data_IF_789881415196
#
_entry.id   IF_789881415196
#
_cell.length_a   1.000
_cell.length_b   1.000
_cell.length_c   1.000
_cell.angle_alpha   90.00
_cell.angle_beta   90.00
_cell.angle_gamma   90.00
#
_symmetry.space_group_name_H-M   'P 1'
#
loop_
_entity.id
_entity.type
_entity.pdbx_description
1 polymer ?
#
# COMPACT_ATOMS: atom_id res chain seq x y z
N UNK A 1 -34.46 -34.54 -14.99
CA UNK A 1 -33.63 -35.28 -12.96
C UNK A 1 -32.23 -34.98 -13.48
N UNK A 2 -31.29 -35.54 -14.37
CA UNK A 2 -30.25 -35.67 -14.84
C UNK A 2 -29.82 -34.00 -15.20
N UNK A 3 -30.21 -33.01 -15.45
CA UNK A 3 -29.86 -31.84 -15.39
C UNK A 3 -29.27 -30.98 -14.03
N UNK A 4 -30.52 -31.17 -13.39
CA UNK A 4 -30.64 -30.68 -11.83
C UNK A 4 -29.79 -31.16 -10.78
N UNK A 5 -29.12 -32.58 -11.40
CA UNK A 5 -28.33 -33.29 -10.81
C UNK A 5 -26.74 -32.51 -11.00
N UNK A 6 -26.34 -32.29 -12.21
CA UNK A 6 -25.28 -31.74 -12.36
C UNK A 6 -25.35 -30.61 -12.39
N UNK A 7 -26.32 -29.46 -12.16
CA UNK A 7 -26.24 -28.40 -11.88
C UNK A 7 -25.76 -28.60 -10.21
N UNK A 8 -26.51 -29.50 -9.28
CA UNK A 8 -25.99 -29.41 -7.84
C UNK A 8 -24.47 -29.90 -8.18
N UNK A 9 -23.94 -30.89 -8.68
CA UNK A 9 -23.04 -30.98 -8.72
C UNK A 9 -21.62 -30.36 -8.98
N UNK A 10 -22.33 -29.43 -9.98
CA UNK A 10 -21.31 -28.08 -10.40
C UNK A 10 -21.30 -27.02 -9.47
N UNK A 11 -22.41 -26.45 -8.52
CA UNK A 11 -22.02 -25.57 -7.44
C UNK A 11 -20.93 -26.25 -6.19
N UNK A 12 -21.54 -27.68 -6.03
CA UNK A 12 -20.75 -28.26 -4.96
C UNK A 12 -19.32 -28.40 -5.38
N UNK A 13 -18.58 -28.51 -6.84
CA UNK A 13 -17.56 -28.42 -7.13
C UNK A 13 -16.78 -26.79 -6.82
N UNK A 14 -17.86 -25.90 -7.21
CA UNK A 14 -17.55 -24.31 -7.05
C UNK A 14 -16.78 -24.04 -5.61
N UNK A 15 -17.74 -24.33 -5.00
CA UNK A 15 -17.95 -24.02 -3.21
C UNK A 15 -16.57 -24.52 -2.97
N UNK A 16 -16.33 -26.28 -3.32
CA UNK A 16 -15.06 -26.55 -2.73
C UNK A 16 -14.01 -25.85 -3.69
N UNK A 17 -13.78 -25.61 -4.72
CA UNK A 17 -12.60 -24.81 -5.02
C UNK A 17 -12.37 -23.37 -4.50
N UNK A 18 -13.66 -22.61 -4.26
CA UNK A 18 -13.30 -21.30 -3.55
C UNK A 18 -13.11 -21.58 -2.24
N UNK A 19 -13.55 -23.10 -0.78
CA UNK A 19 -12.89 -22.97 -0.04
C UNK A 19 -11.05 -23.38 -0.08
N UNK A 20 -10.83 -24.09 -0.85
CA UNK A 20 -9.48 -24.39 -1.36
C UNK A 20 -8.70 -23.28 -1.42
N UNK A 21 -8.98 -22.53 -2.71
CA UNK A 21 -8.75 -21.13 -2.48
C UNK A 21 -8.44 -20.67 -1.31
N UNK A 22 -9.22 -19.91 -1.04
CA UNK A 22 -9.12 -19.28 0.33
C UNK A 22 -8.13 -20.20 1.80
N UNK A 23 -8.06 -21.14 2.13
CA UNK A 23 -7.19 -21.77 2.54
C UNK A 23 -5.69 -21.68 2.25
N UNK A 24 -5.83 -21.83 0.50
CA UNK A 24 -4.57 -21.99 0.48
C UNK A 24 -3.72 -20.55 0.11
N UNK A 25 -4.49 -19.15 -0.18
CA UNK A 25 -4.32 -17.91 -0.03
C UNK A 25 -4.29 -17.57 1.81
N UNK A 26 -4.93 -18.03 2.66
CA UNK A 26 -4.86 -17.73 4.26
C UNK A 26 -2.96 -18.20 4.26
N UNK A 27 -2.95 -19.83 3.99
CA UNK A 27 -1.57 -20.20 4.26
C UNK A 27 -0.53 -19.82 3.78
N UNK A 28 -0.83 -19.25 2.53
CA UNK A 28 0.07 -18.17 1.95
C UNK A 28 0.43 -16.69 2.84
N UNK A 29 -0.26 -16.40 3.24
CA UNK A 29 -0.67 -15.10 4.18
C UNK A 29 0.24 -15.11 4.86
N UNK A 30 -0.37 -16.25 5.78
CA UNK A 30 0.60 -16.90 7.06
C UNK A 30 2.04 -16.88 6.82
N UNK A 31 2.22 -17.47 6.19
CA UNK A 31 3.85 -18.05 5.67
C UNK A 31 4.16 -16.24 5.29
N UNK A 32 3.65 -15.85 4.76
CA UNK A 32 4.60 -14.49 4.61
C UNK A 32 4.85 -13.52 5.49
N UNK A 33 3.58 -13.05 6.52
CA UNK A 33 3.42 -12.39 7.57
C UNK A 33 4.71 -13.07 8.85
N UNK A 34 4.24 -14.61 8.88
CA UNK A 34 5.55 -15.40 9.87
C UNK A 34 6.90 -15.07 9.60
N UNK A 35 7.31 -14.45 8.32
CA UNK A 35 8.68 -14.06 8.13
C UNK A 35 9.54 -12.85 9.14
N UNK A 36 10.89 -12.92 9.31
CA UNK A 36 11.58 -11.56 10.07
C UNK A 36 10.92 -10.44 9.44
N UNK A 37 10.76 -9.26 10.03
CA UNK A 37 10.21 -8.18 9.69
C UNK A 37 10.65 -7.86 8.09
N UNK A 38 11.99 -7.95 8.14
CA UNK A 38 12.87 -7.30 7.04
C UNK A 38 12.43 -8.39 5.74
N UNK A 39 12.04 -9.68 5.98
CA UNK A 39 12.00 -10.50 4.83
C UNK A 39 10.35 -10.20 4.25
N UNK A 40 9.51 -9.77 4.93
CA UNK A 40 8.15 -9.81 4.69
C UNK A 40 8.13 -8.60 3.66
N UNK A 41 7.44 -9.60 1.98
CA UNK A 41 7.12 -8.68 1.29
C UNK A 41 5.56 -7.86 1.39
N UNK A 42 5.76 -6.17 1.71
CA UNK A 42 4.80 -6.18 2.14
C UNK A 42 3.41 -5.96 0.92
N UNK A 43 3.87 -5.55 -0.78
CA UNK A 43 3.26 -5.59 -1.31
C UNK A 43 2.39 -7.08 -1.68
N UNK A 44 3.15 -8.09 -1.64
CA UNK A 44 2.81 -9.50 -1.63
C UNK A 44 1.42 -9.84 -0.70
N UNK A 45 1.91 -9.13 0.34
CA UNK A 45 0.92 -9.55 2.15
C UNK A 45 -0.54 -8.77 1.43
N UNK A 46 0.15 -7.44 1.12
CA UNK A 46 -1.72 -6.45 1.02
C UNK A 46 -2.28 -7.36 -0.66
N UNK A 47 -1.54 -7.75 -1.49
CA UNK A 47 -2.25 -8.67 -2.74
C UNK A 47 -2.70 -9.84 -2.43
N UNK A 48 -2.15 -10.73 -1.40
CA UNK A 48 -2.68 -11.66 -0.81
C UNK A 48 -4.25 -11.34 0.08
N UNK A 49 -4.02 -10.29 0.99
CA UNK A 49 -5.42 -9.92 1.40
C UNK A 49 -6.30 -9.53 0.13
N UNK A 50 -6.33 -9.28 -0.93
CA UNK A 50 -7.07 -8.82 -1.78
C UNK A 50 -7.36 -10.03 -2.37
N UNK A 51 -6.44 -11.43 -2.46
CA UNK A 51 -7.05 -12.61 -2.81
C UNK A 51 -7.57 -13.00 -2.76
N UNK A 52 -8.09 -12.65 -1.29
CA UNK A 52 -9.05 -13.60 -0.18
C UNK A 52 -10.64 -13.22 -0.75
N UNK A 53 -10.87 -11.97 -1.53
CA UNK A 53 -11.99 -11.75 -1.56
C UNK A 53 -12.26 -12.12 -3.23
N UNK A 54 -11.07 -11.45 -3.90
CA UNK A 54 -11.23 -12.01 -5.31
C UNK A 54 -9.73 -12.42 -5.57
N UNK A 55 -10.59 -14.31 -5.81
CA UNK A 55 -9.72 -15.39 -6.44
C UNK A 55 -8.91 -15.51 -7.58
N UNK A 56 -9.10 -14.49 -8.50
CA UNK A 56 -8.30 -14.44 -9.89
C UNK A 56 -7.68 -13.54 -9.79
N UNK A 57 -7.19 -12.64 -8.55
CA UNK A 57 -5.39 -11.86 -8.60
C UNK A 57 -4.72 -12.63 -8.59
N UNK A 58 -3.97 -12.28 -10.01
CA UNK A 58 -2.91 -12.78 -10.68
C UNK A 58 -1.24 -11.67 -10.08
N UNK A 59 -0.82 -12.24 -8.57
CA UNK A 59 0.27 -11.53 -7.69
C UNK A 59 1.11 -11.20 -8.64
N UNK A 60 1.79 -12.09 -9.30
CA UNK A 60 2.94 -11.50 -10.07
C UNK A 60 2.60 -10.69 -11.15
N UNK A 61 1.71 -10.74 -11.19
CA UNK A 61 1.21 -9.42 -12.92
C UNK A 61 1.49 -7.95 -11.43
N UNK A 62 0.98 -7.74 -11.00
CA UNK A 62 1.15 -6.84 -9.85
C UNK A 62 2.54 -6.27 -9.11
N UNK A 63 2.91 -7.11 -8.31
CA UNK A 63 4.71 -7.34 -8.35
C UNK A 63 5.58 -6.80 -9.41
N UNK A 64 5.43 -7.73 -10.46
CA UNK A 64 6.12 -6.82 -12.23
C UNK A 64 5.57 -5.55 -12.25
N UNK A 65 4.30 -5.12 -12.81
CA UNK A 65 3.55 -3.99 -12.22
C UNK A 65 4.16 -2.50 -11.41
N UNK A 66 4.90 -3.03 -10.39
CA UNK A 66 5.52 -2.10 -9.44
C UNK A 66 7.04 -2.15 -9.57
N UNK A 67 7.58 -3.43 -9.89
CA UNK A 67 8.68 -3.41 -10.97
C UNK A 67 9.06 -2.34 -11.60
N UNK A 68 7.71 -2.50 -12.31
CA UNK A 68 8.06 -1.68 -13.90
C UNK A 68 7.69 -0.26 -14.20
N UNK A 69 7.12 0.44 -12.79
CA UNK A 69 7.24 1.61 -12.17
C UNK A 69 8.45 2.61 -11.36
N UNK A 70 9.32 1.83 -10.43
CA UNK A 70 10.22 1.43 -10.17
C UNK A 70 11.20 1.37 -11.03
N UNK A 71 11.02 1.08 -12.34
CA UNK A 71 12.38 1.15 -13.17
C UNK A 71 12.37 2.37 -14.03
N UNK A 72 11.00 2.73 -14.22
CA UNK A 72 10.70 3.53 -14.99
C UNK A 72 11.34 5.21 -14.24
N UNK A 73 11.07 4.84 -12.92
CA UNK A 73 11.57 6.21 -11.74
C UNK A 73 13.02 6.03 -12.21
N UNK A 74 13.86 4.96 -11.74
CA UNK A 74 15.07 4.87 -11.66
C UNK A 74 15.51 5.14 -13.05
N UNK A 75 15.25 5.31 -14.21
CA UNK A 75 15.81 5.39 -15.70
C UNK A 75 15.45 6.84 -15.70
N UNK A 76 14.80 8.02 -14.86
CA UNK A 76 15.46 9.34 -15.25
C UNK A 76 15.75 10.21 -14.27
N UNK A 77 16.28 8.93 -13.23
CA UNK A 77 17.38 9.69 -12.11
C UNK A 77 18.38 9.50 -12.46
N UNK A 78 19.69 10.07 -11.97
CA UNK A 78 21.24 10.45 -12.10
C UNK A 78 21.53 9.24 -10.87
N UNK A 79 22.57 8.19 -11.13
CA UNK A 79 23.20 7.24 -10.49
C UNK A 79 23.38 7.83 -9.17
N UNK A 80 23.36 8.94 -9.15
CA UNK A 80 24.33 9.57 -7.72
C UNK A 80 23.11 10.43 -7.35
N UNK A 81 21.79 10.34 -7.38
CA UNK A 81 20.16 11.12 -6.90
C UNK A 81 20.18 10.78 -5.61
N UNK A 82 20.45 11.95 -4.96
CA UNK A 82 19.99 12.10 -3.61
C UNK A 82 18.75 11.47 -2.70
N UNK A 83 18.64 11.09 -1.62
CA UNK A 83 17.04 10.39 -1.78
C UNK A 83 16.03 11.31 -1.56
N UNK A 84 16.46 12.81 -1.18
CA UNK A 84 15.30 13.81 -1.40
C UNK A 84 14.67 13.60 -3.02
N UNK A 85 16.07 13.74 -4.01
CA UNK A 85 15.46 13.74 -5.44
C UNK A 85 14.33 12.38 -5.70
N UNK A 86 15.02 11.09 -5.20
CA UNK A 86 14.39 9.91 -5.61
C UNK A 86 13.00 9.93 -5.05
N UNK A 87 13.00 10.69 -3.68
CA UNK A 87 11.31 10.93 -3.05
C UNK A 87 10.66 11.60 -3.94
N UNK A 88 11.34 12.69 -4.59
CA UNK A 88 10.47 13.54 -5.45
C UNK A 88 10.13 13.16 -6.62
N UNK A 89 10.58 12.32 -7.21
CA UNK A 89 10.53 11.88 -8.80
C UNK A 89 9.14 10.60 -8.79
N UNK A 90 9.63 9.89 -6.72
CA UNK A 90 8.01 8.83 -6.94
C UNK A 90 6.78 9.24 -6.95
N UNK A 91 6.72 10.34 -5.70
CA UNK A 91 5.80 11.92 -6.27
C UNK A 91 5.37 11.85 -7.09
N UNK A 92 6.28 12.31 -8.41
CA UNK A 92 6.04 12.71 -9.70
C UNK A 92 5.17 11.71 -10.53
N UNK A 93 5.96 10.73 -10.48
CA UNK A 93 5.56 9.92 -11.42
C UNK A 93 4.32 9.06 -10.56
N UNK A 94 3.70 8.96 -9.49
CA UNK A 94 2.82 8.55 -9.35
C UNK A 94 1.48 9.80 -9.42
N UNK A 95 1.45 10.78 -8.79
CA UNK A 95 0.81 11.88 -8.35
C UNK A 95 0.30 12.86 -10.21
N UNK A 96 1.36 12.78 -10.55
CA UNK A 96 1.44 13.90 -11.74
C UNK A 96 1.55 13.10 -12.96
N UNK A 97 2.19 12.03 -13.59
CA UNK A 97 2.86 11.70 -14.70
C UNK A 97 1.17 10.36 -14.93
N UNK A 98 1.64 9.77 -13.86
CA UNK A 98 0.39 9.15 -13.86
C UNK A 98 -1.56 8.78 -13.76
N UNK A 99 -1.87 10.10 -12.56
CA UNK A 99 -3.01 10.22 -12.16
C UNK A 99 -3.43 9.61 -10.92
N UNK A 100 -2.07 9.22 -10.12
CA UNK A 100 -2.82 8.40 -8.80
C UNK A 100 -3.16 10.02 -7.70
N UNK A 101 -4.37 9.21 -7.33
CA UNK A 101 -5.14 10.38 -5.94
C UNK A 101 -5.36 9.56 -4.95
N UNK A 102 -5.72 10.27 -4.05
CA UNK A 102 -6.76 9.78 -2.82
C UNK A 102 -8.38 9.91 -2.95
N UNK A 103 -8.89 8.83 -2.36
CA UNK A 103 -9.93 9.10 -2.68
C UNK A 103 -11.17 9.96 -2.04
N UNK A 104 -11.53 11.06 -2.88
CA UNK A 104 -12.39 12.36 -1.72
C UNK A 104 -14.24 11.62 -2.15
N UNK A 105 -14.40 11.10 -2.96
CA UNK A 105 -16.08 11.38 -3.21
C UNK A 105 -17.15 10.08 -2.86
N UNK A 106 -15.98 8.80 -3.06
CA UNK A 106 -15.89 7.56 -2.61
C UNK A 106 -15.34 7.03 -1.42
N UNK A 107 -14.82 7.76 -0.70
CA UNK A 107 -13.53 7.11 0.35
C UNK A 107 -13.79 5.61 1.20
N UNK A 108 -15.50 5.50 1.18
CA UNK A 108 -15.42 4.00 2.04
C UNK A 108 -16.01 2.57 0.66
N UNK A 109 -15.09 3.69 -0.69
CA UNK A 109 -15.80 2.05 -1.78
C UNK A 109 -14.57 1.18 -1.14
N UNK A 110 -14.77 -0.57 -1.35
CA UNK A 110 -14.00 -1.11 -0.64
C UNK A 110 -12.53 -1.55 -1.54
N UNK A 111 -12.57 -1.05 -3.03
CA UNK A 111 -11.83 -0.73 -4.03
C UNK A 111 -10.65 -0.10 -3.66
N UNK A 112 -11.00 0.74 -2.97
CA UNK A 112 -9.85 1.77 -2.24
C UNK A 112 -9.07 1.23 -1.75
N UNK A 113 -9.45 -0.10 -1.00
CA UNK A 113 -8.84 -0.54 0.25
C UNK A 113 -7.92 -2.37 -0.20
N UNK A 114 -7.99 -2.40 -1.79
CA UNK A 114 -7.16 -3.36 -2.17
C UNK A 114 -6.07 -2.80 -3.07
N UNK A 115 -5.02 -3.40 -3.09
CA UNK A 115 -3.86 -3.23 -3.73
C UNK A 115 -4.03 -2.76 -5.12
N UNK A 116 -4.76 -3.91 -5.41
CA UNK A 116 -4.63 -4.44 -7.29
C UNK A 116 -5.70 -3.37 -7.58
N UNK A 117 -6.48 -3.13 -7.18
CA UNK A 117 -7.85 -2.01 -7.49
C UNK A 117 -6.99 -0.65 -7.68
N UNK A 118 -6.57 0.04 -6.35
CA UNK A 118 -5.34 0.96 -6.52
C UNK A 118 -4.60 0.97 -7.29
N UNK A 119 -4.23 0.06 -7.85
CA UNK A 119 -2.96 -0.07 -8.76
C UNK A 119 -3.61 0.54 -10.33
N UNK A 120 -5.03 -0.69 -10.69
CA UNK A 120 -5.85 -0.08 -12.18
C UNK A 120 -6.27 0.76 -11.92
N UNK A 121 -7.02 1.36 -10.45
CA UNK A 121 -8.00 2.38 -10.79
C UNK A 121 -7.31 3.64 -10.68
N UNK A 122 -5.91 3.61 -9.81
CA UNK A 122 -5.21 4.58 -9.26
C UNK A 122 -5.83 5.81 -8.58
N UNK A 123 -6.37 5.02 -7.50
CA UNK A 123 -7.68 6.07 -6.64
C UNK A 123 -7.10 4.80 -5.10
N UNK A 124 -6.99 5.67 -4.17
CA UNK A 124 -6.83 4.87 -3.42
C UNK A 124 -7.39 5.33 -2.17
N UNK A 125 -7.06 4.94 -0.65
CA UNK A 125 -6.76 5.60 0.63
C UNK A 125 -5.28 5.75 1.16
N UNK A 126 -5.21 6.75 2.41
CA UNK A 126 -3.90 7.07 2.82
C UNK A 126 -3.43 5.72 3.07
N UNK A 127 -3.56 4.57 3.57
CA UNK A 127 -2.84 3.26 3.91
C UNK A 127 -2.66 2.80 2.35
N UNK A 128 -2.92 2.29 1.78
CA UNK A 128 -2.65 1.80 0.38
C UNK A 128 -1.97 2.68 -0.52
N UNK A 129 -2.36 3.89 -1.23
CA UNK A 129 -1.30 4.71 -1.55
C UNK A 129 0.16 4.65 -0.77
N UNK A 130 -0.11 4.85 0.44
CA UNK A 130 1.26 4.95 1.25
C UNK A 130 2.42 3.35 1.08
N UNK A 131 1.30 2.25 1.14
CA UNK A 131 2.29 0.79 0.74
C UNK A 131 2.58 0.68 -0.74
N UNK A 132 1.75 1.32 -1.82
CA UNK A 132 2.49 1.77 -2.53
C UNK A 132 3.29 2.01 -2.77
N UNK A 133 3.27 3.47 -2.54
CA UNK A 133 5.32 4.60 -2.43
C UNK A 133 5.85 3.82 -1.39
N UNK A 134 5.73 3.15 -0.28
CA UNK A 134 6.66 2.53 0.12
C UNK A 134 7.60 1.33 -0.66
N UNK A 135 6.94 0.69 -1.21
CA UNK A 135 7.57 -0.52 -2.38
C UNK A 135 7.80 0.00 -3.17
N UNK A 136 8.00 1.15 -3.67
CA UNK A 136 8.41 2.09 -4.92
C UNK A 136 9.85 2.67 -4.43
N UNK A 137 9.61 3.32 -2.97
CA UNK A 137 10.63 3.65 -2.05
C UNK A 137 11.93 2.43 -1.95
N UNK A 138 11.46 1.60 -1.71
CA UNK A 138 12.72 0.54 -1.06
C UNK A 138 13.10 0.30 -2.82
N UNK A 139 12.56 -0.14 -3.85
CA UNK A 139 13.21 -0.43 -4.94
C UNK A 139 13.96 0.23 -5.25
N UNK A 140 13.92 1.83 -5.25
CA UNK A 140 14.96 3.14 -5.33
C UNK A 140 16.10 2.63 -3.99
N UNK A 141 16.15 1.73 -3.43
CA UNK A 141 17.11 2.13 -1.95
C UNK A 141 16.62 3.42 -1.18
N UNK A 142 15.46 3.40 -1.27
CA UNK A 142 15.21 4.62 -0.13
C UNK A 142 14.37 4.12 1.23
N UNK A 143 14.81 3.58 2.25
CA UNK A 143 14.14 3.26 3.77
C UNK A 143 13.30 3.95 4.39
N UNK A 144 11.68 4.17 3.78
CA UNK A 144 11.10 4.81 4.97
C UNK A 144 10.02 3.50 5.90
N UNK A 145 9.29 4.22 6.59
CA UNK A 145 7.98 3.83 7.16
C UNK A 145 6.75 4.21 7.47
N UNK A 146 5.90 3.11 7.63
CA UNK A 146 4.39 4.07 7.68
C UNK A 146 4.39 4.70 9.24
N UNK A 147 3.94 5.77 8.99
CA UNK A 147 3.50 6.23 10.07
C UNK A 147 1.78 6.73 10.75
N UNK A 148 1.64 5.23 11.63
CA UNK A 148 -0.09 5.31 11.70
C UNK A 148 -0.63 6.84 12.17
N UNK A 149 -1.00 7.72 12.05
CA UNK A 149 -1.30 9.20 12.41
C UNK A 149 -2.87 9.02 12.84
N UNK A 150 -3.02 9.97 14.07
CA UNK A 150 -4.68 9.69 14.47
C UNK A 150 -5.52 10.15 13.27
N UNK A 151 -6.13 9.36 12.51
CA UNK A 151 -7.08 9.88 11.35
C UNK A 151 -6.49 10.09 9.99
N UNK A 152 -5.39 9.71 9.81
CA UNK A 152 -4.54 9.74 8.69
C UNK A 152 -3.28 8.46 8.63
N UNK A 153 -2.93 8.24 7.51
CA UNK A 153 -1.74 7.56 7.34
C UNK A 153 -0.89 7.93 6.90
N UNK A 154 0.65 8.42 6.95
CA UNK A 154 1.69 9.09 6.11
C UNK A 154 2.57 8.52 6.14
N UNK A 155 3.92 8.71 5.43
CA UNK A 155 5.38 7.67 5.50
C UNK A 155 6.39 8.54 6.18
N UNK A 156 7.35 7.68 6.49
CA UNK A 156 8.62 8.95 6.47
C UNK A 156 9.76 7.90 7.35
N UNK A 157 10.36 8.91 7.94
CA UNK A 157 11.74 8.74 8.99
C UNK A 157 11.28 9.14 9.92
N UNK A 158 11.55 8.50 11.03
CA UNK A 158 12.22 9.07 12.68
C UNK A 158 12.99 8.80 13.40
N UNK A 159 13.87 9.72 13.17
CA UNK A 159 15.43 9.34 14.04
C UNK A 159 15.87 10.23 15.29
N UNK A 160 16.05 9.95 16.15
CA UNK A 160 16.09 10.16 17.32
C UNK A 160 16.72 11.82 17.76
N UNK A 161 17.53 12.47 16.85
CA UNK A 161 18.16 13.45 16.93
C UNK A 161 18.03 14.53 15.75
N UNK A 162 17.27 14.01 14.60
CA UNK A 162 16.66 14.85 13.81
C UNK A 162 15.18 15.25 13.49
N UNK A 163 15.37 16.42 12.90
CA UNK A 163 13.65 16.66 12.38
C UNK A 163 13.02 15.61 11.51
N UNK A 164 11.68 14.90 12.20
CA UNK A 164 10.75 13.53 11.55
C UNK A 164 10.97 14.40 9.49
N UNK A 165 11.30 13.23 8.89
CA UNK A 165 10.19 13.46 7.53
C UNK A 165 9.38 12.81 7.88
N UNK A 166 8.19 13.26 6.83
CA UNK A 166 6.74 12.92 7.02
C UNK A 166 6.17 13.23 5.62
N UNK A 167 5.95 12.23 4.97
CA UNK A 167 5.20 12.68 3.25
C UNK A 167 3.81 11.86 3.71
N UNK A 168 3.07 12.98 3.44
CA UNK A 168 1.52 13.19 2.95
C UNK A 168 1.46 12.28 1.20
N UNK A 169 1.43 11.10 1.64
CA UNK A 169 1.31 10.61 0.04
C UNK A 169 -0.46 10.39 0.00
N UNK A 170 -1.10 10.37 0.54
CA UNK A 170 -2.55 10.88 0.28
C UNK A 170 -2.95 12.09 -0.22
N UNK A 171 -2.33 13.24 0.07
CA UNK A 171 -2.16 14.81 -0.81
C UNK A 171 -1.08 14.73 -1.90
N UNK A 172 -0.71 13.68 -2.73
CA UNK A 172 0.11 13.93 -3.46
C UNK A 172 1.47 14.19 -2.96
N UNK A 173 1.92 12.91 -2.06
CA UNK A 173 3.16 12.78 -1.71
C UNK A 173 4.24 13.97 -1.53
N UNK A 174 3.62 15.23 -1.06
CA UNK A 174 3.91 16.03 -0.19
C UNK A 174 4.54 15.75 1.00
N UNK A 175 6.03 16.53 1.32
CA UNK A 175 6.85 16.13 2.45
C UNK A 175 5.93 17.67 3.08
N UNK A 176 6.19 17.59 4.74
CA UNK A 176 5.23 17.99 5.38
C UNK A 176 6.33 18.26 7.00
N UNK A 177 5.71 19.46 7.18
CA UNK A 177 6.63 20.10 8.55
C UNK A 177 5.66 18.99 9.52
N UNK A 178 6.20 19.22 10.63
CA UNK A 178 5.78 18.46 11.74
C UNK A 178 4.49 19.36 12.22
N UNK A 179 4.42 20.94 12.06
CA UNK A 179 3.45 21.75 12.44
C UNK A 179 2.33 21.64 11.40
N UNK A 180 2.36 21.52 9.89
CA UNK A 180 1.46 20.88 8.56
C UNK A 180 1.02 19.27 9.34
N UNK A 181 1.72 18.65 9.74
CA UNK A 181 1.10 17.32 10.04
C UNK A 181 0.48 17.12 11.43
N UNK A 182 0.73 18.43 12.60
CA UNK A 182 -0.45 18.45 13.33
C UNK A 182 -1.86 19.19 13.14
N UNK A 183 -1.49 20.31 12.07
CA UNK A 183 -2.90 20.71 11.24
C UNK A 183 -3.87 19.75 10.36
N UNK A 184 -2.97 18.76 10.21
CA UNK A 184 -3.53 17.95 9.49
C UNK A 184 -3.92 17.18 10.48
N UNK A 185 -3.79 16.33 11.10
CA UNK A 185 -4.38 15.09 12.56
C UNK A 185 -5.30 16.23 12.98
N UNK A 186 -5.74 17.07 13.49
CA UNK A 186 -6.34 18.29 14.02
C UNK A 186 -7.59 17.87 13.10
N UNK A 187 -7.64 18.42 11.81
CA UNK A 187 -8.49 18.67 10.62
C UNK A 187 -9.48 17.19 10.45
N UNK A 188 -8.30 16.54 10.69
CA UNK A 188 -9.15 14.99 9.90
C UNK A 188 -9.81 14.23 11.37
N UNK A 189 -8.94 14.25 12.81
CA UNK A 189 -9.61 13.53 13.74
C UNK A 189 -9.75 14.04 15.02
N UNK A 190 -9.62 15.39 15.15
CA UNK A 190 -10.25 16.71 16.37
C UNK A 190 -9.27 16.41 17.05
N UNK A 191 -8.29 15.71 17.43
CA UNK A 191 -6.99 14.95 18.14
C UNK A 191 -5.74 16.12 17.79
N UNK A 192 -5.07 16.44 19.23
CA UNK A 192 -3.52 16.98 18.68
C UNK A 192 -2.53 16.32 18.60
N UNK A 193 -1.75 15.78 17.50
CA UNK A 193 -0.61 14.74 17.52
C UNK A 193 0.29 15.39 18.48
N UNK A 194 0.70 14.70 19.47
CA UNK A 194 1.56 13.70 20.68
C UNK A 194 3.01 13.62 19.68
N UNK A 195 4.20 13.72 20.57
CA UNK A 195 5.35 12.64 20.13
C UNK A 195 5.25 11.03 19.89
N UNK A 196 4.50 11.03 21.00
CA UNK A 196 3.97 9.36 21.01
C UNK A 196 3.04 9.26 19.59
N UNK A 197 2.71 9.54 19.15
CA UNK A 197 1.89 9.26 18.24
C UNK A 197 2.75 9.10 16.26
N UNK A 198 3.99 10.13 16.64
CA UNK A 198 5.17 9.59 15.84
C UNK A 198 5.55 8.09 15.61
N UNK A 199 5.10 6.79 16.50
CA UNK A 199 6.22 5.95 16.40
C UNK A 199 5.45 5.16 15.06
N UNK A 200 6.62 4.71 14.23
CA UNK A 200 6.71 4.38 12.95
C UNK A 200 6.08 2.65 13.50
N UNK A 201 5.18 2.16 11.75
CA UNK A 201 4.70 0.97 12.13
C UNK A 201 5.69 0.08 11.95
N UNK A 202 5.18 -1.38 11.66
CA UNK A 202 6.00 -2.70 11.51
C UNK A 202 5.28 -2.62 10.44
N UNK A 203 6.14 -4.20 9.30
CA UNK A 203 5.26 -4.83 8.29
C UNK A 203 4.49 -4.94 8.78
N UNK A 204 4.08 -5.75 10.22
CA UNK A 204 2.89 -6.47 10.53
C UNK A 204 1.89 -5.59 11.42
N UNK A 205 1.83 -4.51 11.46
CA UNK A 205 0.99 -3.78 12.19
C UNK A 205 -0.08 -3.46 10.71
#
# INVERSE_FOLDING_TARGET
KRAKSLETQAKQLRNLAETVHERSTQDELEKEIKQPEQDINLLRAALLIARLDNSEIEIEHYLNAVEDMAKSIRSELKPDASEQVKLNAIGVYLFRQNGFHGSREDYYNRSNSYLNEVIDDREGIPITLSVLYLEIAERLDVHLQGLPLPGHFAVGKIEKDSSPLIIDVYNGAKIITRKEAEELVFNTSGIRLHNKDLIPATKKD
#
